data_IF_174103205289
#
_entry.id   IF_174103205289
#
_cell.length_a   1.000
_cell.length_b   1.000
_cell.length_c   1.000
_cell.angle_alpha   90.00
_cell.angle_beta   90.00
_cell.angle_gamma   90.00
#
_symmetry.space_group_name_H-M   'P 1'
#
loop_
_entity.id
_entity.type
_entity.pdbx_description
1 polymer ?
#
# COMPACT_ATOMS: atom_id res chain seq x y z
N UNK A 1 -8.48 6.28 5.79
CA UNK A 1 -9.25 6.31 4.49
C UNK A 1 -8.93 5.07 3.74
N UNK A 2 -10.04 4.62 2.81
CA UNK A 2 -9.97 3.33 1.88
C UNK A 2 -9.26 4.03 0.60
N UNK A 3 -8.70 3.48 0.17
CA UNK A 3 -8.66 4.01 -1.84
C UNK A 3 -8.57 3.00 -3.15
N UNK A 4 -8.86 3.04 -4.04
CA UNK A 4 -8.94 2.33 -5.20
C UNK A 4 -7.53 2.03 -6.04
N UNK A 5 -7.19 0.53 -5.63
CA UNK A 5 -6.02 0.06 -6.39
C UNK A 5 -4.84 1.74 -7.55
N UNK A 6 -5.99 2.06 -8.60
CA UNK A 6 -5.98 2.98 -9.13
C UNK A 6 -5.37 4.02 -8.67
N UNK A 7 -5.65 4.83 -7.76
CA UNK A 7 -5.37 5.87 -7.39
C UNK A 7 -4.05 5.82 -6.46
N UNK A 8 -3.96 4.46 -5.79
CA UNK A 8 -2.42 4.27 -4.97
C UNK A 8 -1.14 3.77 -6.36
N UNK A 9 -1.55 3.53 -7.12
CA UNK A 9 -0.69 3.40 -8.19
C UNK A 9 -0.29 4.25 -8.77
N UNK A 10 -1.14 5.99 -9.01
CA UNK A 10 -1.07 7.03 -9.38
C UNK A 10 0.31 7.74 -8.25
N UNK A 11 -0.42 8.21 -7.10
CA UNK A 11 0.02 8.15 -6.02
C UNK A 11 1.80 7.52 -5.88
N UNK A 12 1.95 6.34 -6.00
CA UNK A 12 3.14 5.44 -5.68
C UNK A 12 4.02 5.47 -7.30
N UNK A 13 3.57 6.36 -8.57
CA UNK A 13 4.02 6.40 -9.45
C UNK A 13 4.47 5.08 -10.03
N UNK A 14 3.82 4.11 -9.94
CA UNK A 14 4.20 2.54 -10.30
C UNK A 14 2.85 1.94 -11.16
N UNK A 15 3.15 1.10 -12.23
CA UNK A 15 2.20 0.40 -13.13
C UNK A 15 1.06 -0.27 -12.25
N UNK A 16 -0.36 -0.39 -12.70
CA UNK A 16 -0.97 -1.01 -12.41
C UNK A 16 -0.82 -2.14 -12.27
N UNK A 17 -0.19 -3.27 -12.78
CA UNK A 17 0.24 -4.93 -12.51
C UNK A 17 1.49 -4.87 -11.01
N UNK A 18 2.08 -3.50 -11.34
CA UNK A 18 3.03 -3.89 -10.53
C UNK A 18 2.07 -3.32 -8.82
N UNK A 19 1.34 -2.12 -8.83
CA UNK A 19 0.68 -2.28 -7.34
C UNK A 19 -0.16 -3.51 -7.01
N UNK A 20 -1.13 -3.86 -8.24
CA UNK A 20 -1.70 -5.33 -7.98
C UNK A 20 -1.10 -6.30 -7.20
N UNK A 21 0.14 -6.52 -7.27
CA UNK A 21 0.95 -7.30 -6.98
C UNK A 21 1.72 -6.97 -5.28
N UNK A 22 1.72 -5.70 -5.02
CA UNK A 22 2.11 -5.11 -3.46
C UNK A 22 1.01 -4.95 -2.99
N UNK A 23 -0.41 -4.68 -3.32
CA UNK A 23 -1.50 -4.62 -2.71
C UNK A 23 -1.82 -6.18 -1.93
N UNK A 24 -1.96 -7.24 -2.74
CA UNK A 24 -1.74 -8.60 -2.89
C UNK A 24 -0.61 -9.30 -1.44
N UNK A 25 0.36 -8.99 -1.64
CA UNK A 25 1.51 -9.11 -0.05
C UNK A 25 0.61 -8.40 0.64
N UNK A 26 0.73 -6.94 0.53
CA UNK A 26 0.07 -6.10 1.54
C UNK A 26 -1.36 -7.12 2.41
N UNK A 27 -1.88 -7.24 2.02
CA UNK A 27 -3.35 -8.23 2.09
C UNK A 27 -3.05 -9.58 3.27
N UNK A 28 -2.20 -10.21 2.52
CA UNK A 28 -1.22 -11.67 2.80
C UNK A 28 -0.96 -11.49 4.06
N UNK A 29 -0.27 -10.33 4.19
CA UNK A 29 1.18 -10.33 5.33
C UNK A 29 -0.59 -9.45 6.49
N UNK A 30 -1.60 -9.08 6.42
CA UNK A 30 -2.16 -8.17 6.97
C UNK A 30 -1.80 -6.65 8.11
N UNK A 31 -1.10 -5.89 6.78
CA UNK A 31 -1.05 -4.81 6.73
C UNK A 31 -1.89 -3.63 6.35
N UNK A 32 -2.89 -4.52 4.91
CA UNK A 32 -3.80 -3.82 4.43
C UNK A 32 -5.60 -4.80 4.96
N UNK A 33 -6.31 -4.00 4.79
CA UNK A 33 -7.71 -4.66 4.26
C UNK A 33 -8.15 -4.45 2.70
N UNK A 34 -9.37 -5.10 2.69
CA UNK A 34 -9.83 -4.77 1.58
C UNK A 34 -11.22 -4.69 1.29
N UNK A 35 -11.99 -3.97 1.04
CA UNK A 35 -13.37 -3.66 0.77
C UNK A 35 -14.25 -3.49 -0.20
N UNK A 36 -14.68 -4.33 -0.84
CA UNK A 36 -15.52 -4.42 -2.15
C UNK A 36 -16.40 -3.38 -2.10
N UNK A 37 -16.27 -2.37 -2.99
CA UNK A 37 -17.65 -1.96 -3.52
C UNK A 37 -17.66 -1.69 -5.05
N UNK A 38 -19.13 -2.25 -4.83
CA UNK A 38 -19.10 -3.07 -6.19
C UNK A 38 -17.93 -3.53 -7.30
N UNK A 39 -17.81 -3.05 -8.12
CA UNK A 39 -16.51 -4.13 -9.55
C UNK A 39 -15.52 -3.35 -8.31
N UNK A 40 -14.91 -2.55 -7.79
CA UNK A 40 -14.15 -1.61 -7.35
C UNK A 40 -13.39 -2.23 -5.69
N UNK A 41 -11.99 -2.76 -5.97
CA UNK A 41 -11.42 -3.13 -4.49
C UNK A 41 -10.77 -1.46 -4.05
N UNK A 42 -11.38 -1.66 -2.49
CA UNK A 42 -10.47 -0.47 -1.85
C UNK A 42 -10.03 -0.77 -0.73
N UNK A 43 -8.08 -0.20 -0.81
CA UNK A 43 -7.71 -0.98 0.54
C UNK A 43 -7.15 0.23 1.28
N UNK A 44 -7.50 -0.28 2.73
CA UNK A 44 -6.97 1.06 3.72
C UNK A 44 -5.83 0.16 4.81
N UNK A 45 -5.29 0.74 5.57
CA UNK A 45 -4.61 0.43 6.46
C UNK A 45 -5.22 -1.22 7.23
N UNK A 46 -4.94 -2.03 7.92
CA UNK A 46 -5.70 -2.76 8.70
C UNK A 46 -6.15 -2.53 9.63
N UNK A 47 -5.42 -1.64 10.53
CA UNK A 47 -5.58 -1.25 12.30
C UNK A 47 -4.85 -0.19 12.22
N UNK A 48 -5.01 1.09 13.52
CA UNK A 48 -4.23 1.82 14.01
C UNK A 48 -2.76 1.52 14.13
N UNK A 49 -2.65 0.45 15.24
CA UNK A 49 -1.67 -0.38 15.07
C UNK A 49 -0.32 -0.57 14.06
N UNK A 50 -0.78 -0.94 12.77
CA UNK A 50 -0.56 -0.96 11.53
C UNK A 50 0.19 0.57 11.70
N UNK A 51 -0.51 1.44 11.44
CA UNK A 51 -0.23 2.83 11.57
C UNK A 51 0.68 3.46 12.12
N UNK A 52 0.60 3.08 13.52
CA UNK A 52 1.72 3.48 14.72
C UNK A 52 3.03 2.67 14.03
N UNK A 53 2.85 1.49 13.87
CA UNK A 53 4.43 1.02 13.45
C UNK A 53 4.94 1.35 12.30
N UNK A 54 4.21 1.46 10.95
CA UNK A 54 4.45 1.97 9.75
C UNK A 54 5.37 3.85 9.58
N UNK A 55 4.68 4.36 10.55
CA UNK A 55 5.17 6.14 11.18
C UNK A 55 6.40 6.16 11.75
N UNK A 56 6.40 5.22 13.12
CA UNK A 56 7.79 4.87 13.83
C UNK A 56 8.88 4.05 12.45
N UNK A 57 8.55 3.17 12.18
CA UNK A 57 9.61 2.82 11.09
C UNK A 57 10.38 3.70 9.94
N UNK A 58 9.34 4.59 9.95
CA UNK A 58 9.27 6.08 8.84
C UNK A 58 10.49 6.87 9.88
N UNK A 59 10.36 6.93 10.75
CA UNK A 59 10.80 7.76 11.41
C UNK A 59 12.64 7.46 11.82
N UNK A 60 12.74 6.10 11.77
CA UNK A 60 14.31 5.70 11.64
C UNK A 60 14.95 5.36 10.10
N UNK A 61 14.04 4.83 9.18
CA UNK A 61 14.29 4.44 8.03
C UNK A 61 14.68 5.61 7.04
N UNK A 62 15.97 5.47 6.54
CA UNK A 62 16.24 6.18 5.30
C UNK A 62 15.23 6.77 4.49
N UNK A 63 15.49 7.97 4.19
CA UNK A 63 14.63 8.69 3.25
C UNK A 63 15.13 8.04 2.10
N UNK A 64 14.46 6.75 1.27
CA UNK A 64 14.96 6.47 -0.04
C UNK A 64 13.62 6.97 -0.61
N UNK A 65 14.00 7.77 -1.74
CA UNK A 65 13.02 7.96 -2.93
C UNK A 65 12.69 6.61 -3.91
N UNK A 66 11.60 6.18 -3.78
CA UNK A 66 11.31 5.11 -4.22
C UNK A 66 10.84 5.53 -5.45
N UNK A 67 11.77 5.20 -6.65
CA UNK A 67 11.71 5.68 -8.01
C UNK A 67 11.02 4.45 -8.73
N UNK A 68 11.21 3.32 -8.37
CA UNK A 68 10.82 1.73 -8.50
C UNK A 68 10.60 0.78 -7.70
N UNK A 69 9.62 -0.18 -7.72
CA UNK A 69 9.87 -1.47 -6.84
C UNK A 69 10.71 -2.88 -7.68
N UNK A 70 10.90 -2.61 -9.09
CA UNK A 70 12.29 -2.97 -9.60
C UNK A 70 13.21 -3.64 -8.63
N UNK A 71 13.63 -2.54 -7.16
CA UNK A 71 14.69 -2.69 -6.42
C UNK A 71 14.00 -3.77 -5.51
N UNK A 72 12.98 -4.34 -4.68
CA UNK A 72 12.53 -5.02 -4.04
C UNK A 72 12.56 -6.40 -4.55
#
# INVERSE_FOLDING_TARGET
QALPASELAYMAKVSHPTISSHLSKLVEGNLLTVEQHGRHRYYRLANQEVAEVLEKLGTIAPTVQVRSLKQS
#
